data_IF_461874056300
#
_entry.id   IF_461874056300
#
_cell.length_a   1.000
_cell.length_b   1.000
_cell.length_c   1.000
_cell.angle_alpha   90.00
_cell.angle_beta   90.00
_cell.angle_gamma   90.00
#
_symmetry.space_group_name_H-M   'P 1'
#
loop_
_entity.id
_entity.type
_entity.pdbx_description
1 polymer ?
#
# COMPACT_ATOMS: atom_id res chain seq x y z
N UNK A 1 27.94 3.22 -30.82
CA UNK A 1 26.55 3.98 -30.05
C UNK A 1 25.59 3.28 -29.88
N UNK A 2 25.42 2.98 -29.05
CA UNK A 2 23.93 2.14 -28.92
C UNK A 2 22.71 3.32 -28.53
N UNK A 3 21.63 3.11 -29.29
CA UNK A 3 20.86 3.84 -29.37
C UNK A 3 19.62 3.21 -27.99
N UNK A 4 20.19 3.86 -26.95
CA UNK A 4 18.74 3.89 -25.70
C UNK A 4 17.78 3.87 -26.19
N UNK A 5 16.64 3.15 -26.47
CA UNK A 5 15.22 3.36 -26.79
C UNK A 5 14.56 3.92 -25.12
N UNK A 6 14.02 5.23 -25.07
CA UNK A 6 13.65 5.68 -24.17
C UNK A 6 11.99 4.23 -24.07
N UNK A 7 11.84 3.87 -23.16
CA UNK A 7 11.11 2.76 -23.29
C UNK A 7 9.78 3.87 -22.50
N UNK A 8 8.74 3.40 -23.01
CA UNK A 8 7.33 4.52 -22.70
C UNK A 8 6.77 4.34 -21.58
N UNK A 9 6.37 5.18 -20.06
CA UNK A 9 5.66 4.82 -18.80
C UNK A 9 5.16 3.42 -18.73
N UNK A 10 4.86 2.64 -17.67
CA UNK A 10 4.06 1.66 -17.87
C UNK A 10 2.82 2.17 -18.27
N UNK A 11 2.11 1.57 -19.13
CA UNK A 11 0.69 1.29 -19.39
C UNK A 11 -0.25 1.29 -18.47
N UNK A 12 -0.20 0.44 -17.90
CA UNK A 12 -0.65 -0.21 -16.30
C UNK A 12 -0.74 1.17 -15.28
N UNK A 13 0.28 2.09 -15.45
CA UNK A 13 -0.24 3.03 -14.48
C UNK A 13 -0.63 4.76 -15.46
N UNK A 14 -1.00 4.50 -16.43
CA UNK A 14 -1.70 5.64 -17.20
C UNK A 14 -2.79 6.00 -15.94
N UNK A 15 -2.43 7.01 -15.52
CA UNK A 15 -4.05 7.84 -14.82
C UNK A 15 -4.52 9.32 -16.08
N UNK A 16 -4.65 9.23 -17.27
CA UNK A 16 -5.32 9.90 -18.28
C UNK A 16 -6.96 10.03 -18.01
N UNK A 17 -7.62 10.68 -17.65
CA UNK A 17 -9.44 10.39 -17.55
C UNK A 17 -9.59 10.76 -19.33
N UNK A 18 -10.25 10.05 -19.82
CA UNK A 18 -11.05 10.59 -21.51
C UNK A 18 -11.33 11.82 -20.63
N UNK A 19 -10.84 12.96 -21.89
CA UNK A 19 -11.54 14.17 -22.30
C UNK A 19 -12.33 14.14 -23.07
N UNK A 20 -13.71 13.79 -22.72
CA UNK A 20 -14.82 14.64 -23.29
C UNK A 20 -16.06 14.87 -22.62
N UNK A 21 -16.90 16.04 -22.38
CA UNK A 21 -18.06 16.17 -22.06
C UNK A 21 -18.96 15.24 -22.66
N UNK A 22 -19.73 14.52 -22.07
CA UNK A 22 -21.46 14.93 -22.25
C UNK A 22 -22.16 14.29 -21.52
N UNK A 23 -22.80 15.26 -20.44
CA UNK A 23 -24.04 15.90 -19.39
C UNK A 23 -25.45 14.93 -20.48
N UNK A 24 -25.13 13.73 -19.84
CA UNK A 24 -26.97 12.81 -20.09
C UNK A 24 -27.52 12.53 -18.97
N UNK A 25 -28.05 13.18 -17.79
CA UNK A 25 -28.89 12.83 -16.81
C UNK A 25 -29.99 11.46 -17.25
N UNK A 26 -29.75 10.09 -17.25
CA UNK A 26 -30.50 9.23 -16.90
C UNK A 26 -30.70 8.40 -15.36
N UNK A 27 -32.08 8.74 -14.54
CA UNK A 27 -32.14 7.84 -13.45
C UNK A 27 -32.91 7.13 -13.71
N UNK A 28 -32.78 6.20 -12.09
CA UNK A 28 -33.24 4.81 -11.59
C UNK A 28 -32.47 3.69 -12.16
N UNK A 29 -31.59 3.11 -11.51
CA UNK A 29 -32.01 2.24 -10.34
C UNK A 29 -31.14 1.36 -9.67
N UNK A 30 -31.28 1.69 -7.95
CA UNK A 30 -29.99 1.37 -6.99
C UNK A 30 -30.76 0.28 -6.46
N UNK A 31 -30.23 -0.65 -6.64
CA UNK A 31 -30.50 -1.60 -6.16
C UNK A 31 -29.06 -1.83 -5.06
N UNK A 32 -29.76 -1.87 -3.74
CA UNK A 32 -29.36 -1.98 -2.88
C UNK A 32 -28.79 -3.71 -2.52
N UNK A 33 -27.81 -4.02 -2.33
CA UNK A 33 -27.25 -5.40 -2.14
C UNK A 33 -26.85 -4.91 -0.50
N UNK A 34 -27.54 -4.92 0.33
CA UNK A 34 -27.38 -5.07 2.19
C UNK A 34 -26.33 -6.54 1.85
N UNK A 35 -24.97 -6.27 1.50
CA UNK A 35 -23.96 -7.05 2.44
C UNK A 35 -23.92 -6.68 3.89
N UNK A 36 -24.66 -7.12 4.49
CA UNK A 36 -23.94 -7.40 6.35
C UNK A 36 -23.06 -8.40 6.31
N UNK A 37 -22.11 -7.48 6.41
CA UNK A 37 -20.84 -8.17 7.17
C UNK A 37 -21.14 -7.10 8.20
N UNK A 38 -21.38 -7.91 9.57
CA UNK A 38 -21.66 -7.80 11.04
C UNK A 38 -20.58 -7.27 11.58
N UNK A 39 -20.50 -6.38 11.36
CA UNK A 39 -19.02 -5.43 11.85
C UNK A 39 -18.95 -5.98 13.43
N UNK A 40 -18.55 -7.06 13.52
CA UNK A 40 -17.75 -7.29 15.05
C UNK A 40 -16.22 -6.21 14.87
N UNK A 41 -16.82 -5.31 15.77
CA UNK A 41 -15.56 -4.52 16.04
C UNK A 41 -14.19 -5.27 16.75
N UNK A 42 -13.47 -5.77 15.73
CA UNK A 42 -12.43 -6.36 16.27
C UNK A 42 -11.27 -5.04 17.24
N UNK A 43 -11.24 -5.40 17.93
CA UNK A 43 -10.45 -3.99 18.57
C UNK A 43 -8.92 -3.71 17.52
N UNK A 44 -9.66 -2.40 16.77
CA UNK A 44 -8.74 -1.86 16.22
C UNK A 44 -7.25 -1.65 16.59
N UNK A 45 -6.26 -2.43 16.69
CA UNK A 45 -4.81 -2.68 17.88
C UNK A 45 -3.37 -2.16 16.13
N UNK A 46 -2.95 -1.06 16.39
CA UNK A 46 -1.69 -1.28 15.40
C UNK A 46 -1.10 -2.58 15.69
N UNK A 47 -0.56 -2.63 14.24
CA UNK A 47 0.24 -4.20 14.30
C UNK A 47 1.59 -3.55 14.95
N UNK A 48 1.84 -4.46 15.69
CA UNK A 48 3.34 -4.73 16.37
C UNK A 48 4.60 -4.44 15.05
N UNK A 49 5.88 -4.51 15.24
CA UNK A 49 6.73 -4.67 14.20
C UNK A 49 7.88 -5.30 14.82
N UNK A 50 8.32 -6.00 14.03
CA UNK A 50 9.66 -6.78 14.15
C UNK A 50 10.43 -6.45 12.92
N UNK A 51 11.85 -6.41 13.34
CA UNK A 51 13.13 -5.88 12.26
C UNK A 51 13.02 -4.22 11.90
N UNK A 52 12.41 -3.23 12.58
CA UNK A 52 12.09 -1.91 12.18
C UNK A 52 13.43 -1.34 12.70
N UNK A 53 13.52 -0.11 12.15
CA UNK A 53 15.20 0.20 12.20
C UNK A 53 15.09 1.35 13.56
N UNK A 54 13.73 1.22 14.48
CA UNK A 54 13.54 2.42 15.26
C UNK A 54 13.25 3.74 15.18
N UNK A 55 13.22 4.72 15.85
CA UNK A 55 12.05 6.36 15.88
C UNK A 55 14.11 6.87 15.29
N UNK A 56 13.19 7.48 14.43
CA UNK A 56 14.29 8.60 13.68
C UNK A 56 13.70 10.19 14.01
N UNK A 57 15.08 10.75 14.19
CA UNK A 57 14.21 12.33 13.96
C UNK A 57 13.67 12.83 12.85
N UNK A 58 12.59 14.27 13.61
CA UNK A 58 12.04 14.91 12.49
C UNK A 58 12.84 14.76 11.10
N UNK A 59 14.38 15.48 11.49
CA UNK A 59 15.20 15.90 10.66
C UNK A 59 15.71 14.85 9.31
N UNK A 60 15.97 13.79 9.98
CA UNK A 60 16.19 12.61 9.05
C UNK A 60 15.11 12.37 7.79
N UNK A 61 13.58 12.41 8.70
CA UNK A 61 12.38 12.12 8.03
C UNK A 61 12.46 13.91 6.94
N UNK A 62 12.06 14.46 7.24
CA UNK A 62 12.44 15.80 6.42
C UNK A 62 13.92 15.56 5.12
N UNK A 63 14.91 14.61 5.30
CA UNK A 63 15.84 15.16 4.83
C UNK A 63 15.12 14.37 3.38
N UNK A 64 14.89 13.10 3.82
CA UNK A 64 14.32 12.03 2.92
C UNK A 64 13.50 12.56 2.29
N UNK A 65 12.14 12.91 2.79
CA UNK A 65 11.29 13.94 2.03
C UNK A 65 11.75 15.02 1.09
N UNK A 66 12.47 15.80 1.18
CA UNK A 66 13.54 16.79 0.22
C UNK A 66 14.16 15.51 -1.06
N UNK A 67 14.85 14.70 -0.66
CA UNK A 67 16.00 13.95 -1.70
C UNK A 67 14.62 13.16 -2.47
N UNK A 68 13.51 12.56 -1.50
CA UNK A 68 12.32 11.94 -2.73
C UNK A 68 11.74 12.72 -3.53
N UNK A 69 11.79 14.04 -3.21
CA UNK A 69 10.99 14.85 -3.77
C UNK A 69 9.39 14.86 -3.96
N UNK A 70 9.38 14.50 -2.86
CA UNK A 70 7.52 14.11 -2.28
C UNK A 70 7.37 15.15 -1.19
N UNK A 71 5.93 15.14 -1.04
CA UNK A 71 5.21 15.51 0.64
C UNK A 71 4.87 14.42 0.91
N UNK A 72 5.23 14.03 2.15
CA UNK A 72 4.92 12.86 3.10
C UNK A 72 3.91 13.35 3.67
N UNK A 73 2.22 12.51 3.55
CA UNK A 73 1.52 12.14 4.79
C UNK A 73 1.65 12.55 5.84
N UNK A 74 1.01 12.98 7.00
CA UNK A 74 1.19 13.47 8.30
C UNK A 74 1.34 11.99 9.04
N UNK A 75 0.61 10.99 8.57
CA UNK A 75 0.71 9.70 9.11
C UNK A 75 1.78 9.05 8.84
N UNK A 76 1.95 8.75 7.47
CA UNK A 76 3.45 8.23 7.23
C UNK A 76 4.38 8.70 8.44
N UNK A 77 4.70 9.68 8.39
CA UNK A 77 5.46 10.98 8.99
C UNK A 77 5.96 10.07 10.18
N UNK A 78 4.62 10.01 10.74
CA UNK A 78 4.75 9.59 12.12
C UNK A 78 5.11 8.26 12.08
N UNK A 79 4.46 7.23 11.29
CA UNK A 79 5.05 5.65 11.71
C UNK A 79 6.59 5.19 11.40
N UNK A 80 7.41 6.78 10.49
CA UNK A 80 8.66 6.69 10.23
C UNK A 80 9.67 6.96 11.68
N UNK A 81 9.04 8.51 12.04
CA UNK A 81 9.68 8.75 13.58
C UNK A 81 9.18 7.56 14.90
N UNK A 82 8.40 7.02 14.98
CA UNK A 82 8.21 5.98 16.04
C UNK A 82 8.76 4.25 16.01
N UNK A 83 8.41 3.72 14.44
CA UNK A 83 9.03 2.86 14.17
C UNK A 83 10.05 2.29 13.12
N UNK A 84 9.47 3.67 12.00
CA UNK A 84 10.98 3.36 11.09
C UNK A 84 11.09 1.91 10.14
N UNK A 85 9.86 1.69 9.32
CA UNK A 85 9.82 0.55 8.12
C UNK A 85 10.02 -0.97 9.05
N UNK A 86 10.28 -2.15 8.84
CA UNK A 86 10.21 -3.25 9.74
C UNK A 86 8.73 -3.88 8.99
N UNK A 87 8.45 -5.40 9.83
CA UNK A 87 7.79 -6.50 9.39
C UNK A 87 6.68 -6.24 9.95
N UNK A 88 5.10 -5.87 9.64
CA UNK A 88 3.81 -5.89 10.50
C UNK A 88 3.49 -7.19 11.37
N UNK A 89 3.13 -7.15 12.53
CA UNK A 89 2.43 -8.60 12.92
C UNK A 89 0.82 -7.91 13.56
N UNK A 90 -0.22 -7.94 13.17
CA UNK A 90 -0.67 -8.94 11.90
C UNK A 90 0.05 -8.48 10.55
N UNK A 91 -0.04 -8.97 9.81
CA UNK A 91 0.46 -9.04 8.44
C UNK A 91 -0.68 -9.28 6.93
N UNK A 92 -1.74 -9.86 7.55
CA UNK A 92 -2.75 -10.09 6.13
C UNK A 92 -3.50 -8.91 6.25
N UNK A 93 -4.27 -8.81 5.03
CA UNK A 93 -4.98 -7.50 4.36
C UNK A 93 -5.52 -8.02 3.21
N UNK A 94 -6.92 -7.27 2.68
CA UNK A 94 -7.63 -7.76 1.59
C UNK A 94 -7.32 -6.73 0.49
N UNK A 95 -7.22 -7.55 -1.18
CA UNK A 95 -6.90 -6.43 -1.89
C UNK A 95 -8.38 -6.86 -2.22
N UNK A 96 -9.32 -6.31 -2.64
CA UNK A 96 -10.50 -5.46 -2.83
C UNK A 96 -10.86 -6.23 -4.35
N UNK A 97 -12.05 -7.56 -4.59
CA UNK A 97 -12.01 -7.85 -5.35
C UNK A 97 -10.92 -9.11 -6.37
N UNK A 98 -9.94 -9.23 -5.17
CA UNK A 98 -8.91 -10.16 -4.72
C UNK A 98 -8.69 -11.19 -4.14
N UNK A 99 -8.90 -10.71 -3.08
CA UNK A 99 -8.52 -11.46 -1.75
C UNK A 99 -8.06 -11.28 -0.74
N UNK A 100 -7.13 -12.23 0.13
CA UNK A 100 -6.02 -11.63 1.02
C UNK A 100 -4.70 -11.71 0.28
N UNK A 101 -4.02 -10.67 0.85
CA UNK A 101 -2.96 -10.90 0.89
C UNK A 101 -2.13 -10.60 1.98
N UNK A 102 0.00 -10.71 1.75
CA UNK A 102 0.56 -10.20 2.88
C UNK A 102 1.08 -8.82 2.39
N UNK A 103 1.22 -8.23 3.51
CA UNK A 103 2.66 -7.46 3.72
C UNK A 103 3.82 -7.81 4.46
N UNK A 104 4.87 -7.96 4.17
CA UNK A 104 6.00 -8.93 4.03
C UNK A 104 6.81 -7.82 5.19
N UNK A 105 6.98 -6.71 4.47
CA UNK A 105 7.77 -5.17 4.86
C UNK A 105 7.45 -4.21 4.36
N UNK A 106 7.62 -3.30 5.46
CA UNK A 106 7.82 -1.72 5.05
C UNK A 106 8.71 -1.09 5.30
N UNK A 107 9.28 -0.11 4.42
CA UNK A 107 10.42 0.33 4.40
C UNK A 107 10.62 1.55 5.05
N UNK A 108 11.99 2.14 5.45
CA UNK A 108 12.46 2.63 6.72
C UNK A 108 13.26 3.41 6.18
N UNK A 109 13.55 4.92 6.57
CA UNK A 109 14.93 5.80 6.09
C UNK A 109 16.17 5.25 7.14
N UNK A 110 17.28 5.45 6.35
CA UNK A 110 18.45 4.47 6.79
C UNK A 110 19.26 6.45 6.36
N UNK A 111 20.51 5.17 6.88
CA UNK A 111 21.90 6.42 6.21
C UNK A 111 22.49 5.48 4.82
N UNK A 112 22.18 4.29 5.38
CA UNK A 112 22.66 3.22 4.08
C UNK A 112 21.73 2.60 3.24
N UNK A 113 21.86 3.31 2.10
CA UNK A 113 20.96 2.67 0.61
C UNK A 113 21.40 1.49 0.19
N UNK A 114 20.24 0.28 1.02
CA UNK A 114 20.53 -0.92 1.00
C UNK A 114 18.80 -1.65 1.10
N UNK A 115 18.71 -2.48 0.74
CA UNK A 115 17.36 -3.23 0.59
C UNK A 115 16.30 -2.66 2.22
N UNK A 116 15.00 -2.89 2.02
CA UNK A 116 14.56 -1.96 2.61
C UNK A 116 14.80 -0.31 3.29
N UNK A 117 15.56 -0.04 3.02
CA UNK A 117 16.03 1.67 2.77
C UNK A 117 14.85 2.49 1.94
N UNK A 118 14.33 3.43 2.06
CA UNK A 118 12.67 3.70 1.55
C UNK A 118 13.51 4.44 0.26
N UNK A 119 14.87 5.15 0.39
CA UNK A 119 15.24 5.81 -0.75
C UNK A 119 15.83 4.90 -2.11
N UNK A 120 16.57 3.94 -1.53
CA UNK A 120 16.94 2.54 -2.29
C UNK A 120 15.60 2.10 -3.11
N UNK A 121 15.03 1.63 -2.20
CA UNK A 121 13.97 0.52 -2.62
C UNK A 121 12.87 1.42 -3.92
N UNK A 122 12.71 2.67 -3.89
CA UNK A 122 12.03 3.71 -4.39
C UNK A 122 12.91 3.53 -5.94
N UNK A 123 14.19 3.94 -5.88
CA UNK A 123 14.85 3.93 -7.13
C UNK A 123 14.77 2.79 -7.68
N UNK A 124 14.78 1.31 -7.12
CA UNK A 124 15.04 0.28 -7.49
C UNK A 124 13.36 -0.14 -8.41
N UNK A 125 12.60 0.40 -7.53
CA UNK A 125 10.78 0.32 -8.08
C UNK A 125 10.84 1.46 -9.36
N UNK A 126 11.78 2.19 -9.67
CA UNK A 126 11.59 3.06 -10.78
C UNK A 126 12.70 2.77 -11.65
N UNK A 127 13.49 1.50 -11.45
CA UNK A 127 14.37 1.43 -12.50
C UNK A 127 14.33 0.76 -13.98
N UNK A 128 13.17 0.27 -14.14
CA UNK A 128 12.44 -0.53 -15.37
C UNK A 128 11.17 0.05 -15.57
N UNK A 129 11.14 0.88 -14.30
CA UNK A 129 9.36 0.89 -15.20
C UNK A 129 9.47 2.60 -14.03
N UNK A 130 8.98 4.29 -14.76
CA UNK A 130 9.25 5.40 -13.52
C UNK A 130 8.12 5.30 -13.23
N UNK A 131 7.72 5.48 -11.83
CA UNK A 131 6.07 5.28 -11.52
C UNK A 131 5.56 6.80 -11.64
N UNK A 132 4.43 7.51 -11.67
CA UNK A 132 4.09 8.50 -12.09
C UNK A 132 4.33 9.28 -10.58
N UNK A 133 4.70 10.45 -10.66
CA UNK A 133 5.24 11.63 -10.13
C UNK A 133 4.30 11.53 -9.02
N UNK A 134 5.11 11.60 -7.70
CA UNK A 134 4.14 11.48 -6.16
C UNK A 134 3.45 10.30 -6.03
N UNK A 135 3.80 9.08 -6.62
CA UNK A 135 3.65 7.72 -5.65
C UNK A 135 5.52 7.32 -5.61
N UNK A 136 5.10 6.84 -4.12
CA UNK A 136 6.20 6.27 -3.32
C UNK A 136 6.00 4.98 -3.13
N UNK A 137 6.78 3.96 -3.62
CA UNK A 137 7.43 2.63 -2.66
C UNK A 137 7.20 2.69 -1.34
N UNK A 138 6.57 1.90 -0.46
CA UNK A 138 6.80 1.85 0.96
C UNK A 138 6.56 0.52 1.30
N UNK A 139 7.02 -0.48 0.82
CA UNK A 139 6.90 -1.89 1.24
C UNK A 139 6.54 -2.96 -0.21
N UNK A 140 6.62 -4.40 0.65
CA UNK A 140 6.30 -5.16 -0.61
C UNK A 140 5.76 -6.64 -0.12
N UNK A 141 4.93 -6.78 -0.54
CA UNK A 141 4.62 -8.79 -0.07
C UNK A 141 5.58 -9.56 -0.51
N UNK A 142 5.42 -10.66 0.07
CA UNK A 142 6.14 -12.33 -0.59
C UNK A 142 6.40 -12.47 -1.50
N UNK A 143 5.59 -12.08 -2.85
CA UNK A 143 6.22 -11.91 -4.01
C UNK A 143 6.34 -10.86 -4.74
N UNK A 144 7.09 -9.94 -4.25
CA UNK A 144 7.66 -8.68 -4.90
C UNK A 144 6.74 -7.73 -5.25
N UNK A 145 5.39 -8.18 -5.24
CA UNK A 145 4.10 -6.91 -4.69
C UNK A 145 4.85 -5.85 -4.15
N UNK A 146 4.65 -4.68 -4.68
CA UNK A 146 4.73 -3.14 -4.17
C UNK A 146 3.98 -2.29 -3.63
N UNK A 147 4.00 -1.82 -2.47
CA UNK A 147 2.66 -1.23 -1.96
C UNK A 147 3.23 0.31 -2.15
N UNK A 148 2.41 1.30 -2.86
CA UNK A 148 2.58 2.18 -3.37
C UNK A 148 2.28 3.19 -2.37
N UNK A 149 2.48 4.64 -1.77
CA UNK A 149 1.59 5.71 -1.21
C UNK A 149 1.95 7.10 -2.01
N UNK A 150 0.31 7.39 -2.21
CA UNK A 150 0.57 8.77 -2.59
C UNK A 150 0.83 9.76 -1.84
N UNK A 151 1.58 10.85 -2.46
CA UNK A 151 2.12 11.80 -2.13
C UNK A 151 1.06 13.19 -2.63
N UNK A 152 0.45 13.27 -3.41
CA UNK A 152 -0.36 14.07 -4.09
C UNK A 152 -1.77 14.71 -3.75
N UNK A 153 -2.21 15.37 -4.00
CA UNK A 153 -3.49 16.17 -4.09
C UNK A 153 -4.36 15.72 -4.65
N UNK A 154 -5.41 15.21 -4.28
CA UNK A 154 -6.61 14.69 -3.33
C UNK A 154 -6.29 13.71 -2.55
N UNK A 155 -5.39 12.81 -3.12
CA UNK A 155 -5.14 11.33 -2.83
C UNK A 155 -4.29 11.16 -1.66
N UNK A 156 -3.82 12.50 -1.10
CA UNK A 156 -2.27 12.16 -0.52
C UNK A 156 -2.49 11.37 0.85
N UNK A 157 -2.02 10.17 1.22
CA UNK A 157 -1.88 9.13 1.90
C UNK A 157 -2.82 7.97 1.75
N UNK A 158 -3.57 8.16 0.41
CA UNK A 158 -3.71 6.80 -0.09
C UNK A 158 -2.98 5.87 -0.28
N UNK A 159 -3.45 4.21 -0.25
CA UNK A 159 -2.11 3.54 0.30
C UNK A 159 -2.95 2.27 -1.16
N UNK A 160 -1.96 1.91 -2.44
CA UNK A 160 -2.02 0.90 -3.43
C UNK A 160 -1.26 -0.20 -3.50
N UNK A 161 -2.11 -1.30 -3.44
CA UNK A 161 -1.27 -2.53 -4.11
C UNK A 161 -0.85 -2.69 -5.39
N UNK A 162 0.44 -2.55 -5.71
CA UNK A 162 0.76 -3.03 -7.06
C UNK A 162 1.33 -4.56 -7.70
N UNK A 163 0.37 -4.82 -8.44
CA UNK A 163 0.68 -6.23 -8.75
C UNK A 163 1.65 -6.33 -9.82
N UNK A 164 3.16 -6.15 -9.45
CA UNK A 164 4.55 -5.81 -10.28
C UNK A 164 4.33 -6.94 -11.53
N UNK A 165 3.73 -8.16 -11.12
CA UNK A 165 3.46 -9.04 -12.34
C UNK A 165 2.72 -8.65 -13.47
N UNK A 166 1.81 -7.94 -13.07
CA UNK A 166 0.37 -7.78 -14.11
C UNK A 166 0.07 -8.94 -14.24
N UNK A 167 -0.42 -9.99 -13.02
CA UNK A 167 -1.46 -10.94 -12.93
C UNK A 167 -2.62 -10.64 -12.61
N UNK A 168 -2.82 -9.64 -12.00
CA UNK A 168 -3.73 -8.64 -11.46
C UNK A 168 -4.58 -7.58 -12.29
N UNK A 169 -4.93 -7.63 -12.99
CA UNK A 169 -5.57 -5.97 -13.50
C UNK A 169 -6.84 -5.98 -13.23
N UNK A 170 -7.46 -4.71 -13.07
CA UNK A 170 -8.61 -4.46 -13.10
C UNK A 170 -9.88 -4.36 -13.99
N UNK A 171 -10.66 -3.78 -14.15
CA UNK A 171 -11.82 -3.48 -15.59
C UNK A 171 -10.92 -2.25 -15.75
N UNK A 172 -9.89 -1.01 -15.74
CA UNK A 172 -9.94 0.15 -16.08
C UNK A 172 -8.44 -0.50 -16.49
N UNK A 173 -7.47 -1.85 -16.64
CA UNK A 173 -6.95 -2.12 -17.37
C UNK A 173 -5.51 -1.42 -16.37
N UNK A 174 -5.91 -1.04 -15.30
CA UNK A 174 -4.84 -1.12 -14.41
C UNK A 174 -4.49 -2.03 -13.62
N UNK A 175 -3.08 -2.18 -13.17
CA UNK A 175 -2.58 -3.15 -11.98
C UNK A 175 -2.59 -3.11 -10.35
N UNK A 176 -2.90 -1.88 -10.14
CA UNK A 176 -3.06 -0.99 -8.46
C UNK A 176 -4.06 -0.82 -8.44
N UNK A 177 -4.59 -1.55 -7.19
CA UNK A 177 -5.28 -1.31 -6.59
C UNK A 177 -5.85 -0.86 -5.25
N UNK A 178 -6.45 -0.16 -5.35
CA UNK A 178 -6.59 0.70 -3.81
C UNK A 178 -6.92 0.13 -2.68
N UNK A 179 -6.21 0.21 -1.85
CA UNK A 179 -6.36 -0.60 -0.24
C UNK A 179 -6.92 0.31 0.80
N UNK A 180 -6.11 1.41 0.74
CA UNK A 180 -6.98 1.89 2.20
C UNK A 180 -6.88 3.85 1.64
N UNK A 181 -8.04 4.75 2.39
CA UNK A 181 -7.23 6.06 1.98
C UNK A 181 -6.67 6.73 2.81
N UNK A 182 -6.00 6.09 4.01
CA UNK A 182 -4.55 6.46 4.58
C UNK A 182 -3.87 5.40 4.74
N UNK A 183 -2.62 5.82 5.59
CA UNK A 183 -1.50 4.85 5.56
C UNK A 183 -1.80 4.34 6.97
N UNK A 184 -2.25 5.03 7.79
CA UNK A 184 -2.95 4.60 9.07
C UNK A 184 -4.40 3.62 8.76
N UNK A 185 -5.10 3.82 7.96
CA UNK A 185 -6.32 2.66 7.82
C UNK A 185 -5.80 1.80 7.32
N UNK A 186 -4.48 1.60 6.12
CA UNK A 186 -4.11 0.52 5.61
C UNK A 186 -3.08 -0.62 7.35
N UNK A 187 -2.88 0.26 7.89
CA UNK A 187 -2.03 -0.28 8.87
C UNK A 187 -3.32 -1.23 10.16
N UNK A 188 -4.33 -0.27 10.26
CA UNK A 188 -5.17 -0.66 11.14
C UNK A 188 -6.22 -1.65 10.07
N UNK A 189 -6.34 -2.32 9.21
CA UNK A 189 -6.51 -3.10 8.24
C UNK A 189 -5.68 -4.53 8.44
N UNK A 190 -4.90 -4.11 8.63
CA UNK A 190 -4.13 -6.00 8.90
C UNK A 190 -4.42 -6.75 10.05
N UNK A 191 -4.92 -8.09 9.79
CA UNK A 191 -5.53 -8.75 10.64
C UNK A 191 -4.40 -10.26 10.76
N UNK A 192 -4.92 -11.22 11.96
CA UNK A 192 -4.28 -12.79 11.50
C UNK A 192 -5.24 -13.45 10.29
N UNK A 193 -4.66 -14.41 9.71
CA UNK A 193 -4.89 -15.12 8.97
C UNK A 193 -6.02 -16.04 10.01
N UNK A 194 -6.86 -16.32 9.36
CA UNK A 194 -8.15 -17.39 9.87
C UNK A 194 -7.02 -18.77 9.68
N UNK A 195 -5.91 -18.88 9.16
CA UNK A 195 -5.53 -20.69 9.41
C UNK A 195 -4.41 -20.23 10.69
N UNK A 196 -3.94 -19.14 11.20
CA UNK A 196 -2.90 -18.70 12.11
C UNK A 196 -3.65 -18.82 13.39
N UNK A 197 -4.89 -18.47 13.27
CA UNK A 197 -5.89 -18.39 14.33
C UNK A 197 -5.28 -19.99 15.08
N UNK A 198 -4.89 -19.71 16.13
CA UNK A 198 -5.23 -20.98 17.04
C UNK A 198 -6.50 -22.00 17.31
N UNK A 199 -6.70 -22.91 16.62
CA UNK A 199 -8.04 -23.54 17.03
C UNK A 199 -8.41 -23.98 18.63
N UNK A 200 -8.58 -22.73 18.62
CA UNK A 200 -9.50 -22.23 20.07
C UNK A 200 -10.19 -23.41 20.44
N UNK A 201 -10.36 -24.44 21.15
CA UNK A 201 -11.02 -24.82 21.96
C UNK A 201 -12.52 -25.68 21.59
N UNK A 202 -12.55 -26.77 21.21
CA UNK A 202 -14.13 -27.60 21.05
C UNK A 202 -14.52 -27.08 22.62
N UNK A 203 -15.73 -27.04 22.58
CA UNK A 203 -16.82 -26.96 24.09
C UNK A 203 -16.79 -28.29 24.28
N UNK A 204 -16.66 -28.32 25.71
CA UNK A 204 -16.26 -29.47 26.37
C UNK A 204 -17.46 -29.78 26.38
N UNK A 205 -18.23 -30.95 25.57
CA UNK A 205 -19.15 -31.37 25.66
C UNK A 205 -19.85 -32.61 26.80
N UNK A 206 -19.77 -32.48 27.90
CA UNK A 206 -19.61 -33.17 29.22
C UNK A 206 -21.24 -32.98 29.07
N UNK A 207 -21.90 -34.21 28.60
CA UNK A 207 -22.92 -34.93 29.27
C UNK A 207 -22.79 -36.72 28.97
#
# INVERSE_FOLDING_TARGET
>A
MSSGTLEAPNPALHLTPPSDLRCVAHSILAVQVSFMFGRRRARLRMPTFSRSYGPVSAAVVNAAEKRLGVRLPADYKRFLRTINGGCPDPQEFVVPNRGPALAAIFYGVRSERTHADLEYEQEQATLWDPLPPGFLAIGHDPGGNTFLLATFAPDAGRVFFWDRNGLWVREDGRNAFPVADTFTAFMESLHESPQDAEPGAAPDTAI
#
